data_IF_820012221761
#
_entry.id   IF_820012221761
#
_cell.length_a   1.000
_cell.length_b   1.000
_cell.length_c   1.000
_cell.angle_alpha   90.00
_cell.angle_beta   90.00
_cell.angle_gamma   90.00
#
_symmetry.space_group_name_H-M   'P 1'
#
loop_
_entity.id
_entity.type
_entity.pdbx_description
1 polymer ?
#
# COMPACT_ATOMS: atom_id res chain seq x y z
N UNK A 1 18.90 24.86 1.42
CA UNK A 1 19.35 24.09 2.16
C UNK A 1 17.82 23.19 1.64
N UNK A 2 18.63 21.99 0.14
CA UNK A 2 17.24 21.07 0.21
C UNK A 2 17.49 19.42 1.43
N UNK A 3 16.42 20.09 2.28
CA UNK A 3 16.31 19.34 3.68
C UNK A 3 16.29 17.85 2.65
N UNK A 4 16.46 16.61 3.15
CA UNK A 4 16.46 15.30 3.01
C UNK A 4 15.11 15.23 3.48
N UNK A 5 14.04 14.77 2.75
CA UNK A 5 13.29 14.38 2.78
C UNK A 5 12.56 13.29 4.20
N UNK A 6 11.35 13.82 5.14
CA UNK A 6 11.22 12.78 6.23
C UNK A 6 9.99 11.93 5.72
N UNK A 7 10.51 10.91 5.13
CA UNK A 7 9.96 9.45 4.65
C UNK A 7 9.66 8.83 6.00
N UNK A 8 8.28 8.20 5.98
CA UNK A 8 7.54 6.93 7.29
C UNK A 8 7.25 5.89 6.13
N UNK A 9 7.20 4.57 6.44
CA UNK A 9 6.87 3.82 6.07
C UNK A 9 5.43 3.12 6.92
N UNK A 10 4.95 3.04 6.46
CA UNK A 10 3.33 2.48 7.29
C UNK A 10 3.35 0.80 7.01
N UNK A 11 3.24 0.19 7.19
CA UNK A 11 3.03 -1.37 6.77
C UNK A 11 1.99 -2.08 7.98
N UNK A 12 0.71 -2.14 7.52
CA UNK A 12 -0.73 -3.15 7.55
C UNK A 12 0.11 -4.38 7.53
N UNK A 13 -0.09 -4.81 8.95
CA UNK A 13 0.16 -6.40 9.48
C UNK A 13 -0.87 -7.24 10.28
N UNK A 14 -0.89 -8.40 9.21
CA UNK A 14 -1.82 -9.41 10.15
C UNK A 14 -1.23 -10.74 10.04
N UNK A 15 -0.83 -11.60 11.27
CA UNK A 15 0.01 -12.66 11.37
C UNK A 15 0.96 -12.83 10.63
N UNK A 16 1.87 -12.08 10.45
CA UNK A 16 2.78 -11.76 9.64
C UNK A 16 4.76 -12.09 10.60
N UNK A 17 4.78 -12.80 11.51
CA UNK A 17 5.19 -12.75 12.32
C UNK A 17 6.60 -13.37 11.84
N UNK A 18 6.76 -14.70 10.40
CA UNK A 18 7.76 -14.81 9.90
C UNK A 18 8.64 -13.86 9.42
N UNK A 19 7.85 -12.90 8.68
CA UNK A 19 7.95 -12.28 7.36
C UNK A 19 8.38 -10.90 7.93
N UNK A 20 7.67 -10.11 8.76
CA UNK A 20 8.12 -8.79 9.27
C UNK A 20 9.14 -8.44 9.67
N UNK A 21 10.06 -9.28 10.35
CA UNK A 21 11.68 -8.50 10.34
C UNK A 21 12.56 -8.50 9.19
N UNK A 22 11.90 -9.43 8.55
CA UNK A 22 13.09 -9.31 7.03
C UNK A 22 12.34 -8.10 6.20
N UNK A 23 11.35 -7.62 6.30
CA UNK A 23 10.51 -6.47 5.41
C UNK A 23 11.32 -5.67 6.16
N UNK A 24 11.00 -5.05 7.58
CA UNK A 24 12.07 -4.06 8.08
C UNK A 24 13.25 -4.28 7.79
N UNK A 25 13.97 -5.34 7.60
CA UNK A 25 15.95 -5.29 7.55
C UNK A 25 15.99 -4.82 6.01
N UNK A 26 15.34 -4.79 5.30
CA UNK A 26 15.47 -4.57 4.02
C UNK A 26 14.81 -3.16 3.53
N UNK A 27 14.28 -2.51 4.65
CA UNK A 27 13.90 -1.37 4.16
C UNK A 27 15.07 -0.06 4.27
N UNK A 28 14.78 0.27 3.21
CA UNK A 28 16.75 1.62 3.29
C UNK A 28 16.92 2.24 4.10
N UNK A 29 17.93 2.86 4.89
CA UNK A 29 18.21 3.73 5.68
C UNK A 29 18.02 5.66 5.38
N UNK A 30 17.33 5.57 4.72
CA UNK A 30 16.82 7.03 4.00
C UNK A 30 15.97 7.05 5.03
N UNK A 31 14.77 6.15 5.13
CA UNK A 31 13.48 5.64 5.89
C UNK A 31 13.73 6.32 7.44
N UNK A 32 13.29 7.20 7.58
CA UNK A 32 13.27 7.95 9.12
C UNK A 32 12.40 7.33 10.59
N UNK A 33 11.25 6.24 9.77
CA UNK A 33 10.70 5.41 10.68
C UNK A 33 10.10 4.52 9.79
N UNK A 34 9.75 3.52 10.31
CA UNK A 34 9.42 2.32 10.44
C UNK A 34 7.85 2.25 11.34
N UNK A 35 7.26 1.61 10.79
CA UNK A 35 5.15 1.94 11.43
C UNK A 35 4.68 0.64 11.30
N UNK A 36 4.49 -0.28 11.84
CA UNK A 36 4.31 -1.50 11.46
C UNK A 36 2.60 -1.66 12.44
N UNK A 37 1.54 -1.38 11.75
CA UNK A 37 0.50 -1.06 12.00
C UNK A 37 -0.41 -2.74 12.67
N UNK A 38 -0.24 -2.78 13.47
CA UNK A 38 -0.78 -4.65 13.49
C UNK A 38 -2.40 -5.06 13.96
N UNK A 39 -2.86 -5.40 13.19
CA UNK A 39 -4.30 -5.43 12.69
C UNK A 39 -4.93 -6.44 13.61
N UNK A 40 -5.09 -6.63 14.91
CA UNK A 40 -5.01 -7.34 15.27
C UNK A 40 -4.66 -9.44 15.36
N UNK A 41 -3.40 -9.15 15.37
CA UNK A 41 -2.48 -10.54 15.20
C UNK A 41 -2.82 -11.10 16.53
N UNK A 42 -2.41 -12.38 16.20
CA UNK A 42 -2.68 -13.49 17.33
C UNK A 42 -1.36 -14.41 17.52
N UNK A 43 -0.35 -14.12 16.60
CA UNK A 43 0.74 -14.85 16.41
C UNK A 43 1.86 -13.43 17.04
N UNK A 44 3.36 -13.79 16.92
CA UNK A 44 4.75 -13.38 17.38
C UNK A 44 4.35 -11.77 16.18
N UNK A 45 4.03 -11.77 15.23
CA UNK A 45 3.74 -10.36 14.67
C UNK A 45 4.75 -9.16 15.01
N UNK A 46 3.75 -8.51 16.54
CA UNK A 46 3.77 -7.32 17.36
C UNK A 46 5.36 -7.71 17.95
N UNK A 47 5.59 -8.67 18.70
CA UNK A 47 6.71 -8.86 19.03
C UNK A 47 7.80 -8.94 18.47
N UNK A 48 8.10 -9.52 17.18
CA UNK A 48 9.02 -9.26 15.97
C UNK A 48 9.40 -8.28 15.48
N UNK A 49 7.71 -7.45 15.33
CA UNK A 49 8.39 -5.81 14.91
C UNK A 49 8.90 -5.06 15.60
N UNK A 50 8.70 -4.65 16.54
CA UNK A 50 9.15 -4.31 18.31
C UNK A 50 10.99 -4.52 17.97
N UNK A 51 11.30 -5.98 17.68
CA UNK A 51 12.79 -6.51 17.71
C UNK A 51 13.42 -6.30 16.97
N UNK A 52 12.85 -5.77 15.32
CA UNK A 52 13.60 -5.25 14.12
C UNK A 52 13.79 -4.26 14.27
N UNK A 53 12.87 -3.69 15.22
CA UNK A 53 13.74 -2.08 15.38
C UNK A 53 11.99 -0.62 14.86
N UNK A 54 11.44 -1.45 14.43
CA UNK A 54 9.90 -0.61 13.94
C UNK A 54 9.09 -0.20 15.25
N UNK A 55 8.15 1.20 15.15
CA UNK A 55 7.50 1.44 15.65
C UNK A 55 6.12 0.71 15.54
N UNK A 56 5.56 -0.17 16.95
CA UNK A 56 4.19 -0.93 16.58
C UNK A 56 3.03 0.11 17.32
N UNK A 57 2.06 -0.06 16.01
CA UNK A 57 0.88 0.41 16.66
C UNK A 57 -0.02 -0.64 16.08
N UNK A 58 -1.11 -0.77 17.72
CA UNK A 58 -2.21 -1.66 17.57
C UNK A 58 -3.45 -1.20 17.18
N UNK A 59 -4.01 -1.81 16.18
CA UNK A 59 -5.58 -1.73 15.53
C UNK A 59 -6.25 -3.00 16.00
N UNK A 60 -7.28 -2.86 17.28
CA UNK A 60 -8.34 -4.05 17.70
C UNK A 60 -9.42 -4.41 16.46
N UNK A 61 -10.22 -3.65 15.74
CA UNK A 61 -10.55 -3.62 14.67
C UNK A 61 -10.12 -4.21 13.60
N UNK A 62 -10.06 -5.56 13.01
CA UNK A 62 -9.96 -6.11 11.84
C UNK A 62 -10.47 -5.30 10.40
N UNK A 63 -9.03 -4.96 9.79
CA UNK A 63 -9.23 -4.54 8.84
C UNK A 63 -8.24 -4.10 8.00
N UNK A 64 -7.39 -4.21 6.71
CA UNK A 64 -6.08 -3.51 6.16
C UNK A 64 -6.46 -2.07 6.28
N UNK A 65 -7.81 -1.48 5.66
CA UNK A 65 -7.97 0.06 5.83
C UNK A 65 -7.54 0.61 7.47
N UNK A 66 -8.32 -0.47 8.12
CA UNK A 66 -8.15 0.39 9.60
C UNK A 66 -6.73 0.23 9.84
N UNK A 67 -5.66 -0.55 9.98
CA UNK A 67 -4.93 -0.67 10.23
C UNK A 67 -3.69 0.72 8.86
N UNK A 68 -4.14 0.88 8.74
CA UNK A 68 -3.79 2.14 7.62
C UNK A 68 -3.91 3.56 7.92
N UNK A 69 -5.21 3.68 8.22
CA UNK A 69 -5.95 4.61 9.00
C UNK A 69 -5.36 4.63 10.77
N UNK A 70 -5.25 3.68 11.36
CA UNK A 70 -4.79 4.12 12.78
C UNK A 70 -3.36 4.22 12.35
N UNK A 71 -2.25 3.46 11.89
CA UNK A 71 -0.53 4.13 11.30
C UNK A 71 -1.18 5.86 10.76
N UNK A 72 -2.07 5.92 10.58
CA UNK A 72 -1.92 7.33 9.49
C UNK A 72 -3.06 8.50 10.57
N UNK A 73 -2.96 8.21 11.86
CA UNK A 73 -3.34 8.86 13.48
C UNK A 73 -2.29 8.67 14.14
N UNK A 74 -1.64 7.94 14.03
CA UNK A 74 -0.02 7.57 14.65
C UNK A 74 0.75 9.06 14.36
N UNK A 75 0.72 8.85 12.76
CA UNK A 75 1.41 9.56 12.37
C UNK A 75 1.35 11.26 12.15
N UNK A 76 -0.35 11.68 12.50
CA UNK A 76 -1.08 12.93 12.91
C UNK A 76 -0.10 13.36 14.05
N UNK A 77 -0.17 12.78 15.13
CA UNK A 77 0.16 13.00 16.63
C UNK A 77 2.15 13.07 16.68
N UNK A 78 2.51 12.42 15.56
CA UNK A 78 3.97 13.14 15.80
C UNK A 78 4.31 14.88 15.54
N UNK A 79 5.31 15.54 16.33
CA UNK A 79 5.51 16.78 16.70
C UNK A 79 6.48 16.81 15.23
N UNK A 80 7.04 16.12 14.74
CA UNK A 80 7.67 15.97 13.70
C UNK A 80 7.30 16.13 12.07
N UNK A 81 7.60 16.67 11.46
CA UNK A 81 6.44 16.27 9.78
C UNK A 81 7.03 15.48 9.28
N UNK A 82 6.04 15.00 8.00
CA UNK A 82 6.04 13.84 7.49
C UNK A 82 6.20 14.79 6.14
N UNK A 83 7.08 14.49 4.95
CA UNK A 83 6.76 14.49 3.83
C UNK A 83 6.40 13.90 2.63
N UNK A 84 6.84 12.01 3.02
CA UNK A 84 6.38 11.08 1.74
C UNK A 84 5.87 9.86 2.97
N UNK A 85 4.89 9.84 2.56
CA UNK A 85 4.38 8.12 3.24
C UNK A 85 4.67 7.25 2.12
N UNK A 86 5.02 5.98 2.94
CA UNK A 86 5.35 5.03 1.66
C UNK A 86 4.24 3.92 2.64
N UNK A 87 3.15 3.25 1.93
CA UNK A 87 2.93 1.68 2.27
C UNK A 87 3.26 0.77 1.68
N UNK A 88 3.70 -0.30 2.28
CA UNK A 88 4.07 -1.65 2.52
C UNK A 88 3.92 -3.03 2.99
N UNK A 89 3.04 -3.87 2.49
CA UNK A 89 2.51 -5.06 2.86
C UNK A 89 3.90 -6.01 3.82
N UNK A 90 3.17 -6.59 4.68
CA UNK A 90 4.15 -6.86 5.68
C UNK A 90 4.64 -8.79 5.51
N UNK A 91 4.22 -9.24 4.23
CA UNK A 91 4.51 -10.67 3.74
C UNK A 91 5.75 -10.88 3.55
N UNK A 92 6.21 -10.04 2.49
CA UNK A 92 7.63 -9.63 1.91
C UNK A 92 7.39 -10.31 0.71
N UNK A 93 6.10 -9.82 0.06
CA UNK A 93 5.53 -10.07 -1.35
C UNK A 93 6.69 -8.81 -1.96
N UNK A 94 6.56 -8.16 -0.97
CA UNK A 94 7.20 -6.34 -2.01
C UNK A 94 9.06 -6.50 -1.69
N UNK A 95 9.62 -5.49 -2.65
CA UNK A 95 11.39 -5.85 -2.55
C UNK A 95 11.17 -4.27 -1.49
N UNK A 96 11.65 -4.22 0.04
CA UNK A 96 11.35 -3.20 0.05
C UNK A 96 12.90 -2.04 -0.19
N UNK A 97 13.93 -2.55 -0.57
CA UNK A 97 15.52 -1.69 -0.90
C UNK A 97 14.80 -1.00 -2.39
N UNK A 98 13.55 -1.35 -3.33
CA UNK A 98 12.92 -0.51 -3.97
C UNK A 98 12.19 0.50 -4.02
N UNK A 99 12.37 0.96 -2.42
CA UNK A 99 11.43 2.01 -2.17
C UNK A 99 12.05 3.52 -2.39
N UNK A 100 13.57 3.65 -2.72
CA UNK A 100 14.51 4.33 -3.58
C UNK A 100 14.12 4.83 -4.68
N UNK A 101 13.60 3.93 -5.74
CA UNK A 101 12.94 3.92 -7.02
C UNK A 101 12.05 4.24 -6.79
N UNK A 102 11.10 4.17 -5.90
CA UNK A 102 9.40 4.38 -5.79
C UNK A 102 9.36 5.96 -5.31
N UNK A 103 10.13 6.27 -4.48
CA UNK A 103 10.05 7.64 -4.49
C UNK A 103 10.70 8.81 -4.74
N UNK A 104 11.49 8.13 -5.70
CA UNK A 104 12.51 8.97 -6.48
C UNK A 104 11.74 9.80 -7.48
N UNK A 105 10.52 9.54 -7.96
CA UNK A 105 9.64 10.59 -9.19
C UNK A 105 8.75 11.31 -8.03
N UNK A 106 8.30 11.11 -6.60
CA UNK A 106 8.25 12.27 -5.34
C UNK A 106 9.48 13.22 -5.43
N UNK A 107 10.69 12.86 -4.76
CA UNK A 107 11.51 13.61 -4.67
C UNK A 107 12.30 14.74 -6.01
N UNK A 108 12.46 14.22 -6.91
CA UNK A 108 12.70 14.43 -8.01
C UNK A 108 11.84 15.68 -9.23
N UNK A 109 11.43 14.87 -9.44
CA UNK A 109 10.29 15.56 -10.53
C UNK A 109 8.60 15.86 -9.85
N UNK A 110 8.72 16.39 -8.86
CA UNK A 110 7.19 16.31 -8.19
C UNK A 110 6.30 16.12 -8.34
N UNK A 111 6.50 14.47 -8.13
CA UNK A 111 4.73 13.48 -8.31
C UNK A 111 4.26 13.63 -7.27
N UNK A 112 2.99 13.53 -7.29
CA UNK A 112 2.39 13.55 -5.44
C UNK A 112 1.56 12.25 -5.59
N UNK A 113 1.74 11.10 -6.41
CA UNK A 113 1.73 9.54 -5.61
C UNK A 113 1.86 8.62 -7.13
N UNK A 114 2.89 7.80 -6.56
CA UNK A 114 3.43 6.77 -6.95
C UNK A 114 3.34 5.38 -6.73
N UNK A 115 2.58 4.29 -7.27
CA UNK A 115 2.50 2.86 -7.43
C UNK A 115 3.60 2.06 -8.06
N UNK A 116 4.44 1.43 -7.32
CA UNK A 116 4.81 -0.04 -7.78
C UNK A 116 3.98 -0.98 -8.54
N UNK A 117 4.24 -1.00 -10.30
CA UNK A 117 3.57 -2.03 -11.01
C UNK A 117 4.81 -3.33 -10.77
N UNK A 118 3.33 -4.34 -10.62
CA UNK A 118 3.88 -5.54 -10.69
C UNK A 118 4.23 -5.99 -11.61
N UNK A 119 5.30 -6.02 -12.98
CA UNK A 119 5.51 -6.53 -13.80
C UNK A 119 5.75 -8.00 -14.17
N UNK A 120 4.94 -8.57 -15.24
CA UNK A 120 5.10 -9.86 -15.19
C UNK A 120 6.22 -10.79 -15.68
N UNK A 121 6.97 -9.81 -16.07
CA UNK A 121 8.88 -10.76 -16.20
C UNK A 121 9.48 -10.33 -15.36
N UNK A 122 9.23 -9.70 -13.95
CA UNK A 122 10.09 -9.89 -12.96
C UNK A 122 9.24 -10.19 -11.72
N UNK A 123 8.12 -11.10 -11.67
CA UNK A 123 7.11 -11.41 -10.79
C UNK A 123 7.40 -12.77 -10.88
N UNK A 124 8.11 -13.32 -9.53
CA UNK A 124 8.51 -14.86 -9.33
C UNK A 124 6.68 -15.90 -9.90
N UNK A 125 7.03 -17.12 -9.93
CA UNK A 125 6.07 -17.43 -10.28
C UNK A 125 5.17 -18.31 -9.40
N UNK A 126 3.81 -17.90 -9.72
CA UNK A 126 2.84 -18.21 -8.17
C UNK A 126 2.39 -16.97 -7.14
N UNK A 127 3.38 -16.11 -7.70
CA UNK A 127 3.13 -14.66 -6.34
C UNK A 127 2.01 -13.83 -6.46
N UNK A 128 1.04 -14.46 -7.59
CA UNK A 128 -0.14 -13.46 -7.91
C UNK A 128 -0.92 -14.90 -8.71
N UNK A 129 -1.93 -15.10 -8.27
CA UNK A 129 -3.02 -15.88 -8.46
C UNK A 129 -3.79 -15.30 -9.57
N UNK A 130 -4.35 -16.58 -10.60
CA UNK A 130 -5.26 -15.91 -11.13
C UNK A 130 -6.62 -15.05 -11.18
N UNK A 131 -7.06 -15.51 -10.13
CA UNK A 131 -8.34 -14.46 -9.57
C UNK A 131 -7.83 -12.66 -9.50
N UNK A 132 -6.43 -12.99 -9.01
CA UNK A 132 -5.54 -11.70 -8.33
C UNK A 132 -5.17 -11.07 -9.82
N UNK A 133 -4.48 -11.47 -10.46
CA UNK A 133 -4.73 -10.82 -11.87
C UNK A 133 -5.69 -10.57 -12.77
N UNK A 134 -6.71 -11.29 -12.57
CA UNK A 134 -8.17 -10.72 -13.45
C UNK A 134 -8.72 -9.57 -12.81
N UNK A 135 -8.79 -9.56 -11.86
CA UNK A 135 -9.24 -8.24 -10.99
C UNK A 135 -8.59 -7.41 -10.69
N UNK A 136 -6.89 -6.99 -10.80
CA UNK A 136 -5.93 -6.20 -11.47
C UNK A 136 -6.34 -5.58 -12.87
N UNK A 137 -6.55 -6.57 -13.71
CA UNK A 137 -6.82 -6.27 -15.15
C UNK A 137 -8.22 -5.58 -15.23
N UNK A 138 -9.01 -5.81 -14.63
CA UNK A 138 -10.55 -5.69 -14.58
C UNK A 138 -10.38 -3.88 -13.67
N UNK A 139 -10.28 -4.20 -12.83
CA UNK A 139 -9.98 -2.77 -11.81
C UNK A 139 -9.22 -1.80 -13.00
N UNK A 140 -8.60 -2.09 -13.48
CA UNK A 140 -7.35 -1.22 -14.15
C UNK A 140 -7.68 -0.25 -15.65
N UNK A 141 -8.66 -1.43 -16.55
CA UNK A 141 -9.57 -1.33 -17.16
C UNK A 141 -10.41 -0.15 -17.48
N UNK A 142 -11.19 -0.94 -16.31
CA UNK A 142 -12.41 0.30 -15.84
C UNK A 142 -12.04 1.38 -15.26
N UNK A 143 -10.76 1.52 -14.76
CA UNK A 143 -10.34 2.89 -14.55
C UNK A 143 -9.59 3.81 -15.70
N UNK A 144 -9.42 2.92 -16.31
CA UNK A 144 -8.72 3.81 -18.18
C UNK A 144 -10.13 4.03 -18.45
N UNK A 145 -11.03 3.42 -18.68
CA UNK A 145 -12.16 3.71 -19.41
C UNK A 145 -12.94 5.27 -18.62
N UNK A 146 -13.39 4.95 -17.59
CA UNK A 146 -14.06 5.53 -16.57
C UNK A 146 -13.01 6.82 -16.84
N UNK A 147 -11.73 6.96 -16.51
CA UNK A 147 -11.47 8.08 -15.76
C UNK A 147 -9.87 8.58 -16.78
N UNK A 148 -9.77 7.54 -17.46
CA UNK A 148 -8.82 7.90 -18.64
C UNK A 148 -7.41 7.36 -17.93
N UNK A 149 -7.46 6.60 -16.81
CA UNK A 149 -6.41 6.38 -16.46
C UNK A 149 -5.23 5.90 -16.81
N UNK A 150 -4.25 5.72 -16.07
CA UNK A 150 -3.16 5.18 -16.81
C UNK A 150 -2.69 3.77 -16.29
N UNK A 151 -2.88 3.71 -14.89
CA UNK A 151 -2.71 2.71 -13.91
C UNK A 151 -2.58 1.19 -14.69
N UNK A 152 -1.84 0.53 -14.80
CA UNK A 152 -1.71 -0.94 -14.83
C UNK A 152 -1.64 -1.64 -13.46
N UNK A 153 -1.72 -1.53 -11.92
CA UNK A 153 -1.57 -2.08 -11.27
C UNK A 153 -2.25 -2.02 -10.14
N UNK A 154 -2.76 -2.30 -8.94
CA UNK A 154 -3.40 -2.45 -7.85
C UNK A 154 -2.32 -2.21 -6.40
N UNK A 155 -1.11 -2.86 -6.94
CA UNK A 155 -0.10 -3.56 -5.83
C UNK A 155 -0.35 -2.13 -4.46
N UNK A 156 0.22 -2.97 -3.41
CA UNK A 156 0.28 -2.53 -2.10
C UNK A 156 1.26 -1.50 -2.28
N UNK A 157 2.60 -1.72 -2.69
CA UNK A 157 3.98 -0.76 -2.71
C UNK A 157 3.31 0.59 -3.17
N UNK A 158 3.39 1.56 -2.63
CA UNK A 158 2.75 2.71 -2.84
C UNK A 158 3.21 3.67 -1.92
N UNK A 159 3.91 5.25 -2.67
CA UNK A 159 4.39 6.33 -1.96
C UNK A 159 3.53 7.51 -2.51
N UNK A 160 3.08 8.27 -1.55
CA UNK A 160 2.61 9.64 -2.06
C UNK A 160 2.86 10.75 -0.74
N UNK A 161 2.99 11.72 -1.10
CA UNK A 161 3.32 13.39 -0.84
C UNK A 161 2.18 13.10 0.55
N UNK A 162 2.54 13.55 1.71
CA UNK A 162 1.97 13.68 3.48
C UNK A 162 0.22 14.19 3.06
N UNK A 163 0.78 15.49 2.83
CA UNK A 163 -0.32 16.92 2.61
C UNK A 163 -1.67 16.04 1.50
N UNK A 164 -0.84 15.61 0.45
CA UNK A 164 -2.08 15.21 -0.86
C UNK A 164 -2.65 13.53 0.08
N UNK A 165 -1.94 13.13 1.03
CA UNK A 165 -2.55 11.82 1.72
C UNK A 165 -3.77 12.23 2.57
N UNK A 166 -3.97 13.34 3.22
CA UNK A 166 -4.55 13.94 3.93
C UNK A 166 -5.78 14.59 3.41
N UNK A 167 -5.56 15.15 2.10
CA UNK A 167 -6.20 15.63 1.06
C UNK A 167 -7.71 14.59 0.76
N UNK A 168 -6.82 13.16 0.40
CA UNK A 168 -8.11 12.51 0.21
C UNK A 168 -8.88 11.48 1.14
N UNK A 169 -9.01 12.21 2.35
CA UNK A 169 -9.65 11.66 3.22
C UNK A 169 -10.14 10.19 3.05
N UNK A 170 -9.49 9.29 3.17
CA UNK A 170 -9.41 7.81 3.08
C UNK A 170 -10.85 7.24 3.95
N UNK A 171 -11.22 6.40 3.63
CA UNK A 171 -12.35 5.87 4.11
C UNK A 171 -12.40 4.53 4.45
N UNK A 172 -12.08 3.68 3.47
CA UNK A 172 -12.23 2.19 3.20
C UNK A 172 -11.27 1.74 3.96
N UNK A 173 -12.62 0.77 5.27
CA UNK A 173 -11.77 -0.15 5.89
C UNK A 173 -11.15 -1.48 5.89
N UNK A 174 -11.15 -1.81 4.56
CA UNK A 174 -10.86 -2.98 4.88
C UNK A 174 -9.97 -3.53 3.10
N UNK A 175 -9.93 -3.97 2.16
CA UNK A 175 -9.49 -4.01 1.06
C UNK A 175 -9.37 -3.28 -0.18
N UNK A 176 -10.41 -2.07 0.10
CA UNK A 176 -10.74 -1.50 -1.23
C UNK A 176 -10.04 -0.20 -1.07
N UNK A 177 -9.19 -0.05 -0.21
CA UNK A 177 -7.93 0.88 -0.08
C UNK A 177 -6.99 1.32 -0.80
N UNK A 178 -6.27 0.74 -1.72
CA UNK A 178 -5.52 0.50 -3.07
C UNK A 178 -7.10 1.22 -3.90
N UNK A 179 -7.95 0.66 -4.39
CA UNK A 179 -8.84 1.21 -4.89
C UNK A 179 -9.16 3.07 -5.26
N UNK A 180 -9.62 2.96 -3.48
CA UNK A 180 -10.31 4.35 -3.40
C UNK A 180 -9.09 5.61 -3.58
N UNK A 181 -7.81 4.69 -3.21
CA UNK A 181 -6.72 5.83 -3.61
C UNK A 181 -6.36 6.01 -4.32
N UNK A 182 -6.41 5.20 -5.76
CA UNK A 182 -6.28 5.67 -7.09
C UNK A 182 -7.25 6.21 -7.29
N UNK A 183 -8.86 6.14 -7.34
CA UNK A 183 -9.83 6.85 -7.81
C UNK A 183 -9.85 7.91 -7.25
N UNK A 184 -9.39 8.41 -6.31
CA UNK A 184 -9.45 10.06 -5.07
C UNK A 184 -8.38 10.50 -6.18
N UNK A 185 -6.87 9.92 -6.20
CA UNK A 185 -6.13 11.01 -6.78
C UNK A 185 -6.79 11.29 -8.18
N UNK A 186 -6.66 10.13 -9.00
CA UNK A 186 -7.76 10.58 -10.12
C UNK A 186 -8.90 11.56 -10.52
N UNK A 187 -9.48 11.50 -9.25
CA UNK A 187 -10.84 12.37 -9.31
C UNK A 187 -9.92 14.09 -9.00
N UNK A 188 -8.89 14.37 -8.43
CA UNK A 188 -8.37 15.25 -7.95
C UNK A 188 -7.13 16.01 -9.21
N UNK A 189 -7.09 14.65 -9.98
CA UNK A 189 -6.14 15.45 -11.69
C UNK A 189 -4.84 15.75 -11.14
N UNK A 190 -4.40 14.57 -9.91
CA UNK A 190 -3.20 15.07 -9.31
C UNK A 190 -2.42 14.16 -10.01
N UNK A 191 -0.75 14.40 -9.80
CA UNK A 191 0.03 13.88 -11.06
C UNK A 191 0.63 12.57 -10.14
N UNK A 192 0.45 11.28 -10.84
CA UNK A 192 1.16 9.87 -10.92
C UNK A 192 1.72 9.30 -11.88
N UNK A 193 2.78 8.17 -11.38
CA UNK A 193 3.48 7.52 -11.92
C UNK A 193 3.57 5.93 -11.66
N UNK A 194 3.58 4.98 -12.47
CA UNK A 194 4.41 3.64 -12.01
C UNK A 194 5.55 3.21 -11.78
N UNK A 195 5.98 3.04 -10.93
CA UNK A 195 7.54 2.35 -10.93
C UNK A 195 7.65 0.48 -11.07
N UNK A 196 8.17 0.31 -12.27
CA UNK A 196 8.37 -1.42 -12.09
C UNK A 196 8.79 -1.93 -11.14
N UNK A 197 8.37 -2.89 -10.20
CA UNK A 197 8.86 -3.71 -8.86
C UNK A 197 8.92 -4.88 -9.93
N UNK A 198 9.70 -6.19 -9.16
CA UNK A 198 10.36 -6.82 -8.66
C UNK A 198 9.32 -7.88 -7.96
N UNK A 199 8.53 -8.70 -7.62
CA UNK A 199 7.12 -9.37 -7.14
C UNK A 199 7.68 -10.67 -6.72
N UNK A 200 7.60 -11.13 -5.68
CA UNK A 200 8.03 -12.64 -5.19
C UNK A 200 6.84 -13.56 -4.11
N UNK A 201 6.95 -14.46 -3.83
CA UNK A 201 6.27 -15.37 -3.56
C UNK A 201 6.11 -14.83 -1.76
N UNK A 202 5.04 -14.08 -1.30
CA UNK A 202 5.40 -14.00 -0.22
C UNK A 202 5.50 -15.18 0.99
N UNK A 203 5.72 -14.48 2.24
CA UNK A 203 6.08 -15.69 3.05
C UNK A 203 5.02 -15.89 4.29
N UNK A 204 4.82 -17.46 4.45
CA UNK A 204 3.13 -17.59 5.33
C UNK A 204 1.75 -17.09 3.95
N UNK A 205 1.06 -17.50 4.81
CA UNK A 205 -0.40 -17.94 4.38
C UNK A 205 -1.33 -16.53 3.87
N UNK A 206 -1.94 -16.49 2.97
CA UNK A 206 -2.78 -15.22 2.51
C UNK A 206 -4.17 -15.20 3.37
N UNK A 207 -4.52 -14.40 3.58
CA UNK A 207 -5.69 -13.94 4.24
C UNK A 207 -6.85 -13.74 3.54
N UNK A 208 -6.38 -13.08 2.58
CA UNK A 208 -7.46 -12.66 1.40
C UNK A 208 -7.76 -13.26 0.15
N UNK A 209 -6.94 -13.89 -0.49
CA UNK A 209 -6.91 -14.42 -1.49
C UNK A 209 -6.99 -15.88 -1.74
N UNK A 210 -7.07 -16.33 -0.04
CA UNK A 210 -7.45 -17.87 -0.39
C UNK A 210 -8.52 -18.66 -0.15
N UNK A 211 -9.81 -17.51 -0.28
CA UNK A 211 -10.80 -18.19 -0.59
C UNK A 211 -11.37 -17.79 -1.86
N UNK A 212 -12.46 -18.38 -2.45
CA UNK A 212 -13.26 -17.87 -3.86
C UNK A 212 -14.02 -16.56 -3.85
N UNK A 213 -14.47 -16.78 -2.05
CA UNK A 213 -15.74 -15.42 -1.44
C UNK A 213 -15.10 -14.58 -1.76
N UNK A 214 -13.92 -14.52 -0.93
CA UNK A 214 -13.03 -13.20 -0.80
C UNK A 214 -12.73 -12.43 -2.27
N UNK A 215 -12.02 -13.23 -2.97
CA UNK A 215 -11.93 -13.38 -4.66
C UNK A 215 -12.94 -12.35 -5.25
N UNK A 216 -14.26 -12.80 -4.79
CA UNK A 216 -15.25 -12.34 -5.23
C UNK A 216 -16.19 -11.09 -4.43
N UNK A 217 -15.90 -11.28 -3.32
CA UNK A 217 -16.03 -9.48 -2.41
C UNK A 217 -15.43 -8.80 -2.73
N UNK A 218 -14.11 -9.02 -3.06
CA UNK A 218 -12.85 -7.79 -3.69
C UNK A 218 -13.24 -7.31 -4.59
N UNK A 219 -13.49 -8.03 -6.07
CA UNK A 219 -14.14 -7.69 -6.98
C UNK A 219 -15.75 -6.70 -7.37
N UNK A 220 -16.20 -7.83 -6.41
CA UNK A 220 -17.66 -6.31 -6.10
C UNK A 220 -17.75 -5.18 -5.46
N UNK A 221 -16.28 -4.83 -4.25
CA UNK A 221 -16.00 -3.59 -3.85
C UNK A 221 -15.59 -3.03 -4.83
N UNK A 222 -14.16 -3.36 -5.22
CA UNK A 222 -13.89 -2.96 -6.56
C UNK A 222 -14.83 -2.19 -7.61
N UNK A 223 -15.49 -2.97 -8.27
CA UNK A 223 -16.61 -2.47 -8.70
C UNK A 223 -17.09 -1.30 -8.26
N UNK A 224 -17.58 -1.51 -7.07
CA UNK A 224 -18.55 -0.45 -6.26
C UNK A 224 -18.26 0.75 -6.28
N UNK A 225 -16.90 1.00 -5.87
CA UNK A 225 -15.93 1.90 -5.84
C UNK A 225 -15.73 2.96 -7.11
N UNK A 226 -15.74 2.00 -8.10
CA UNK A 226 -15.52 2.65 -9.77
C UNK A 226 -16.22 3.41 -10.07
N UNK A 227 -18.07 2.77 -9.70
CA UNK A 227 -19.33 3.33 -10.08
C UNK A 227 -19.62 4.54 -8.55
N UNK A 228 -19.21 4.22 -7.49
CA UNK A 228 -19.47 5.35 -6.63
C UNK A 228 -19.03 6.61 -7.03
N UNK A 229 -17.63 6.48 -7.58
CA UNK A 229 -16.85 7.66 -8.37
C UNK A 229 -16.66 7.53 -9.48
N UNK A 230 -17.42 7.12 -10.53
CA UNK A 230 -17.72 7.17 -11.79
C UNK A 230 -18.51 8.08 -12.42
N UNK A 231 -19.25 7.74 -11.52
CA UNK A 231 -20.87 8.79 -11.45
C UNK A 231 -21.32 9.75 -10.79
N UNK A 232 -20.38 9.69 -9.18
CA UNK A 232 -20.84 11.10 -8.90
C UNK A 232 -19.24 12.53 -9.43
N UNK A 233 -20.34 13.41 -9.89
CA UNK A 233 -19.60 14.71 -10.56
C UNK A 233 -18.72 15.23 -9.36
#
# INVERSE_FOLDING_TARGET
MSTTPIIRVLIPAYNEADSIPLVIKDIPSIVTEVIVCSNNSDDHTVINARRAGATVVEEPVPGYGNACLKGMEYVAALSSPTDIIVFLDGDYSDYPEQLIELIAPISENNIDFVVGSRVKKWRERGAMTIPQIFGNWLATSLMSLFFKSKFTDLGPFRAIKYDKLLELEMEDRTYGWTVEMQLKVLKRGWSYKEVPMKYRNRIGVSKVSGTVKGAIFAGVKILVWIFKYGFKK
#
